data_IF_387255131325
#
_entry.id   IF_387255131325
#
_cell.length_a   1.000
_cell.length_b   1.000
_cell.length_c   1.000
_cell.angle_alpha   90.00
_cell.angle_beta   90.00
_cell.angle_gamma   90.00
#
_symmetry.space_group_name_H-M   'P 1'
#
loop_
_entity.id
_entity.type
_entity.pdbx_description
1 polymer ?
#
# COMPACT_ATOMS: atom_id res chain seq x y z
N UNK A 1 -23.52 -0.04 -8.40
CA UNK A 1 -22.38 0.55 -8.73
C UNK A 1 -21.21 0.19 -7.79
N UNK A 2 -21.71 -0.01 -6.12
CA UNK A 2 -20.46 -0.97 -5.23
C UNK A 2 -19.61 -1.97 -5.66
N UNK A 3 -20.28 -3.00 -7.07
CA UNK A 3 -19.15 -3.54 -7.17
C UNK A 3 -17.91 -3.74 -7.85
N UNK A 4 -18.26 -2.05 -8.96
CA UNK A 4 -16.86 -1.48 -9.67
C UNK A 4 -16.54 -0.58 -8.85
N UNK A 5 -16.57 0.28 -7.80
CA UNK A 5 -16.24 0.57 -7.09
C UNK A 5 -15.35 -0.16 -6.06
N UNK A 6 -15.71 -1.08 -5.56
CA UNK A 6 -14.61 -2.28 -4.91
C UNK A 6 -13.66 -2.85 -5.61
N UNK A 7 -14.05 -3.44 -7.03
CA UNK A 7 -12.50 -3.86 -8.19
C UNK A 7 -11.70 -2.48 -8.75
N UNK A 8 -12.19 -1.27 -8.43
CA UNK A 8 -11.40 0.05 -8.75
C UNK A 8 -10.35 0.03 -7.06
N UNK A 9 -10.81 -0.09 -6.26
CA UNK A 9 -9.98 -0.17 -4.76
C UNK A 9 -8.76 -1.44 -4.96
N UNK A 10 -9.19 -2.53 -5.49
CA UNK A 10 -8.62 -3.58 -5.16
C UNK A 10 -7.95 -3.10 -6.10
N UNK A 11 -7.58 -2.29 -7.44
CA UNK A 11 -6.87 -2.28 -8.38
C UNK A 11 -6.24 -1.19 -7.78
N UNK A 12 -6.33 -0.34 -7.33
CA UNK A 12 -5.48 0.62 -6.94
C UNK A 12 -4.29 0.13 -5.69
N UNK A 13 -5.13 -0.51 -4.89
CA UNK A 13 -4.50 -0.96 -3.90
C UNK A 13 -3.31 -2.06 -4.53
N UNK A 14 -3.53 -2.74 -5.70
CA UNK A 14 -2.57 -3.97 -6.15
C UNK A 14 -1.13 -2.67 -6.89
N UNK A 15 -1.94 -1.73 -7.49
CA UNK A 15 -0.85 -0.64 -7.99
C UNK A 15 -0.06 0.06 -7.36
N UNK A 16 0.06 0.48 -6.02
CA UNK A 16 0.46 0.78 -5.04
C UNK A 16 0.99 0.00 -4.16
N UNK A 17 1.04 -1.12 -4.31
CA UNK A 17 1.94 -2.26 -3.41
C UNK A 17 2.64 -2.61 -4.41
N UNK A 18 2.63 -2.69 -5.61
CA UNK A 18 3.92 -2.64 -6.85
C UNK A 18 4.77 -1.60 -6.86
N UNK A 19 3.99 -0.17 -6.30
CA UNK A 19 4.65 1.07 -6.84
C UNK A 19 5.83 0.79 -5.23
N UNK A 20 5.30 0.45 -4.53
CA UNK A 20 5.93 0.21 -2.89
C UNK A 20 7.07 -0.30 -3.01
N UNK A 21 7.23 -1.70 -3.78
CA UNK A 21 8.03 -2.82 -3.71
C UNK A 21 9.23 -2.30 -4.71
N UNK A 22 8.31 -1.27 -5.95
CA UNK A 22 9.48 -1.22 -6.77
C UNK A 22 10.67 0.03 -6.35
N UNK A 23 9.73 1.14 -5.38
CA UNK A 23 10.59 1.95 -4.64
C UNK A 23 11.44 1.91 -4.02
N UNK A 24 11.17 0.33 -2.60
CA UNK A 24 11.90 -0.30 -1.89
C UNK A 24 13.17 -0.49 -2.66
N UNK A 25 12.95 -1.38 -3.54
CA UNK A 25 13.93 -2.02 -4.47
C UNK A 25 15.27 -1.44 -5.22
N UNK A 26 14.26 -0.38 -5.06
CA UNK A 26 15.37 1.19 -5.71
C UNK A 26 16.39 1.29 -5.13
N UNK A 27 15.98 1.39 -3.43
CA UNK A 27 17.25 2.05 -2.41
C UNK A 27 17.82 0.47 -1.77
N UNK A 28 17.22 -0.39 -1.34
CA UNK A 28 17.60 -1.81 -0.88
C UNK A 28 17.95 -2.95 -2.00
N UNK A 29 18.72 -3.37 -2.09
CA UNK A 29 19.16 -4.35 -3.02
C UNK A 29 19.26 -5.83 -2.22
N UNK A 30 18.03 -6.46 -2.19
CA UNK A 30 18.18 -7.74 -1.31
C UNK A 30 18.90 -9.12 -1.45
N UNK A 31 19.52 -8.91 -2.70
CA UNK A 31 20.35 -9.84 -3.14
C UNK A 31 21.59 -9.46 -2.66
N UNK A 32 21.95 -8.23 -2.27
CA UNK A 32 23.46 -8.06 -1.90
C UNK A 32 23.92 -8.81 -0.15
N UNK A 33 23.21 -8.64 0.61
CA UNK A 33 23.56 -9.82 1.59
C UNK A 33 22.24 -9.89 2.36
N UNK A 34 22.41 -10.67 3.83
CA UNK A 34 21.40 -11.15 4.07
C UNK A 34 20.75 -9.51 5.25
N UNK A 35 21.31 -9.21 5.88
CA UNK A 35 21.07 -7.28 6.31
C UNK A 35 20.00 -6.48 5.21
N UNK A 36 20.59 -6.76 3.82
CA UNK A 36 19.70 -6.09 2.69
C UNK A 36 18.63 -6.66 2.97
N UNK A 37 18.42 -8.31 3.00
CA UNK A 37 17.41 -9.19 2.82
C UNK A 37 16.76 -8.28 3.88
N UNK A 38 16.80 -8.61 5.24
CA UNK A 38 16.36 -8.07 6.48
C UNK A 38 15.55 -6.40 6.45
N UNK A 39 16.08 -5.55 5.79
CA UNK A 39 16.32 -4.26 6.15
C UNK A 39 15.35 -4.45 4.72
N UNK A 40 15.36 -4.74 3.29
CA UNK A 40 13.82 -5.01 2.21
C UNK A 40 12.79 -5.75 2.78
N UNK A 41 12.85 -6.61 3.77
CA UNK A 41 11.25 -7.10 4.56
C UNK A 41 10.84 -6.07 5.42
N UNK A 42 11.84 -5.20 6.19
CA UNK A 42 11.28 -4.37 7.49
C UNK A 42 10.47 -3.13 6.55
N UNK A 43 11.47 -2.63 5.17
CA UNK A 43 11.09 -1.64 5.01
C UNK A 43 9.51 -2.03 3.70
N UNK A 44 9.94 -3.24 3.36
CA UNK A 44 8.49 -3.90 3.03
C UNK A 44 7.05 -3.68 4.03
N UNK A 45 7.27 -4.28 4.77
CA UNK A 45 6.55 -4.15 6.33
C UNK A 45 6.20 -2.96 6.68
N UNK A 46 6.85 -1.79 6.75
CA UNK A 46 6.42 -0.84 7.19
C UNK A 46 5.58 0.18 6.11
N UNK A 47 6.49 0.00 4.80
CA UNK A 47 5.31 0.56 3.89
C UNK A 47 4.00 0.09 3.66
N UNK A 48 4.12 -1.33 3.42
CA UNK A 48 2.81 -1.92 3.30
C UNK A 48 1.70 -1.31 4.75
N UNK A 49 2.10 -1.44 6.07
CA UNK A 49 1.43 -0.86 7.06
C UNK A 49 0.90 0.51 6.99
N UNK A 50 2.09 1.66 6.37
CA UNK A 50 1.84 3.20 6.47
C UNK A 50 0.59 3.36 5.27
N UNK A 51 0.81 2.39 3.86
CA UNK A 51 -0.34 2.09 2.96
C UNK A 51 -1.62 2.19 3.41
N UNK A 52 -2.01 0.92 3.95
CA UNK A 52 -3.07 0.44 4.34
C UNK A 52 -4.03 1.21 5.27
N UNK A 53 -2.86 1.81 6.05
CA UNK A 53 -3.45 3.06 7.41
C UNK A 53 -3.83 4.48 6.47
N UNK A 54 -3.36 4.37 5.53
CA UNK A 54 -3.16 5.82 4.81
C UNK A 54 -4.62 5.66 3.81
N UNK A 55 -5.15 4.23 3.14
CA UNK A 55 -6.35 3.77 2.51
C UNK A 55 -7.27 4.04 3.24
N UNK A 56 -7.44 3.02 4.62
CA UNK A 56 -8.09 3.66 5.84
C UNK A 56 -8.80 4.27 6.28
N UNK A 57 -7.66 5.65 6.58
CA UNK A 57 -8.40 6.99 6.97
C UNK A 57 -8.45 7.38 5.88
N UNK A 58 -8.46 7.47 4.58
CA UNK A 58 -9.04 8.22 3.41
C UNK A 58 -10.67 7.42 3.14
N UNK A 59 -10.69 6.41 3.14
CA UNK A 59 -11.77 5.15 3.13
C UNK A 59 -13.05 5.82 4.56
N UNK A 60 -12.43 5.99 5.72
CA UNK A 60 -13.45 6.42 6.64
C UNK A 60 -13.53 7.83 6.74
N UNK A 61 -13.04 8.57 6.03
CA UNK A 61 -13.15 10.33 5.49
C UNK A 61 -13.81 10.72 4.64
N UNK A 62 -14.05 9.74 3.83
CA UNK A 62 -14.68 10.11 2.47
C UNK A 62 -16.38 9.23 2.92
N UNK A 63 -16.32 8.21 3.71
CA UNK A 63 -17.31 7.53 4.07
C UNK A 63 -18.67 8.62 4.66
N UNK A 64 -17.95 9.19 5.22
CA UNK A 64 -18.46 10.07 6.70
C UNK A 64 -19.10 11.48 5.15
N UNK A 65 -18.73 11.42 4.51
CA UNK A 65 -19.13 12.65 3.23
C UNK A 65 -20.24 11.99 2.77
N UNK A 66 -19.96 10.39 2.12
CA UNK A 66 -20.83 9.83 1.57
C UNK A 66 -22.44 9.28 2.20
N UNK A 67 -22.45 9.36 3.74
CA UNK A 67 -23.57 8.56 4.10
C UNK A 67 -24.25 10.16 4.95
N UNK A 68 -23.49 11.57 4.48
CA UNK A 68 -24.50 12.60 4.82
C UNK A 68 -25.08 13.26 3.54
N UNK A 69 -24.82 12.41 2.33
CA UNK A 69 -25.99 13.17 1.05
C UNK A 69 -27.56 12.02 1.75
#
# INVERSE_FOLDING_TARGET
MGKLAILLVLILALMLGYAMHKLIRRFINPKTSVNHLFLFFLAHFVGIFIMVFLINLIVLKFAGFLFQS
#
